data_IF_053859000649
#
_entry.id   IF_053859000649
#
_cell.length_a   1.000
_cell.length_b   1.000
_cell.length_c   1.000
_cell.angle_alpha   90.00
_cell.angle_beta   90.00
_cell.angle_gamma   90.00
#
_symmetry.space_group_name_H-M   'P 1'
#
loop_
_entity.id
_entity.type
_entity.pdbx_description
1 polymer ?
#
# COMPACT_ATOMS: atom_id res chain seq x y z
N UNK A 1 13.19 -14.76 -9.56
CA UNK A 1 13.78 -13.27 -9.48
C UNK A 1 15.53 -13.92 -8.79
N UNK A 2 15.98 -13.13 -9.58
CA UNK A 2 17.39 -13.05 -8.76
C UNK A 2 17.68 -12.49 -7.50
N UNK A 3 18.17 -12.54 -6.64
CA UNK A 3 18.57 -12.24 -5.22
C UNK A 3 20.03 -11.57 -5.76
N UNK A 4 20.26 -10.36 -4.36
CA UNK A 4 21.56 -10.03 -4.49
C UNK A 4 22.31 -10.37 -4.64
N UNK A 5 22.70 -11.94 -3.93
CA UNK A 5 23.68 -12.86 -4.10
C UNK A 5 23.61 -13.56 -5.51
N UNK A 6 23.10 -13.33 -6.53
CA UNK A 6 22.90 -14.13 -8.26
C UNK A 6 22.32 -14.86 -7.87
N UNK A 7 21.84 -15.79 -6.56
CA UNK A 7 20.98 -16.88 -6.78
C UNK A 7 19.20 -16.56 -7.24
N UNK A 8 18.81 -17.62 -7.99
CA UNK A 8 17.05 -17.61 -8.26
C UNK A 8 16.28 -17.99 -6.65
N UNK A 9 15.27 -16.99 -6.67
CA UNK A 9 14.55 -17.08 -5.25
C UNK A 9 12.77 -16.65 -5.61
N UNK A 10 11.80 -16.91 -5.08
CA UNK A 10 10.57 -16.97 -5.84
C UNK A 10 10.30 -15.61 -5.12
N UNK A 11 9.67 -14.92 -5.93
CA UNK A 11 9.11 -13.24 -5.80
C UNK A 11 8.27 -13.72 -4.37
N UNK A 12 8.38 -12.95 -3.52
CA UNK A 12 7.84 -12.20 -2.30
C UNK A 12 6.36 -11.74 -2.47
N UNK A 13 5.41 -12.70 -2.16
CA UNK A 13 4.20 -11.80 -1.89
C UNK A 13 3.51 -9.95 -1.89
N UNK A 14 2.56 -9.83 -2.34
CA UNK A 14 2.59 -8.30 -1.86
C UNK A 14 2.14 -8.23 -0.66
N UNK A 15 1.17 -9.32 0.19
CA UNK A 15 0.88 -9.15 1.46
C UNK A 15 2.64 -9.30 2.86
N UNK A 16 3.14 -10.19 2.50
CA UNK A 16 4.06 -10.33 2.66
C UNK A 16 5.34 -9.67 2.70
N UNK A 17 5.45 -8.43 1.79
CA UNK A 17 6.32 -7.33 1.12
C UNK A 17 5.60 -6.07 2.27
N UNK A 18 4.31 -6.21 2.06
CA UNK A 18 3.48 -4.73 3.03
C UNK A 18 3.49 -5.26 4.58
N UNK A 19 3.54 -6.55 5.01
CA UNK A 19 3.83 -7.45 6.42
C UNK A 19 5.56 -6.71 6.83
N UNK A 20 6.38 -7.14 5.94
CA UNK A 20 7.58 -7.05 6.20
C UNK A 20 8.10 -5.53 7.05
N UNK A 21 7.54 -4.68 5.93
CA UNK A 21 7.81 -3.49 5.35
C UNK A 21 7.10 -2.98 6.91
N UNK A 22 5.66 -2.77 7.73
CA UNK A 22 5.39 -2.24 8.35
C UNK A 22 5.90 -2.98 9.82
N UNK A 23 6.35 -4.09 10.08
CA UNK A 23 6.62 -4.64 11.17
C UNK A 23 8.05 -4.07 11.45
N UNK A 24 8.64 -4.50 10.33
CA UNK A 24 10.48 -4.32 10.45
C UNK A 24 10.62 -3.33 10.31
N UNK A 25 9.96 -1.69 8.99
CA UNK A 25 10.60 -0.98 8.85
C UNK A 25 11.73 -1.12 7.69
N UNK A 26 12.64 -0.07 7.85
CA UNK A 26 13.55 0.20 6.63
C UNK A 26 14.81 0.59 7.92
N UNK A 27 14.89 0.85 8.95
CA UNK A 27 15.96 1.15 9.81
C UNK A 27 16.88 0.15 9.99
N UNK A 28 18.50 0.87 9.41
CA UNK A 28 19.78 0.05 9.83
C UNK A 28 19.87 -1.05 8.36
N UNK A 29 18.96 -0.33 7.80
CA UNK A 29 19.23 -1.19 5.92
C UNK A 29 19.57 -2.63 5.88
N UNK A 30 19.99 -3.14 5.44
CA UNK A 30 20.43 -4.86 5.16
C UNK A 30 21.74 -4.75 4.63
N UNK A 31 22.39 -6.20 4.90
CA UNK A 31 24.09 -6.13 4.26
C UNK A 31 24.31 -6.02 2.88
N UNK A 32 22.91 -5.67 2.11
CA UNK A 32 22.88 -5.49 0.75
C UNK A 32 22.48 -4.46 0.21
N UNK A 33 21.83 -3.38 1.26
CA UNK A 33 21.15 -2.44 0.75
C UNK A 33 21.03 -1.25 1.85
N UNK A 34 21.11 -0.28 1.69
CA UNK A 34 21.53 0.95 2.26
C UNK A 34 19.85 1.31 2.90
N UNK A 35 19.60 2.19 4.42
CA UNK A 35 18.28 2.30 5.13
C UNK A 35 17.17 3.35 3.70
N UNK A 36 18.36 4.39 3.07
CA UNK A 36 17.29 5.58 2.08
C UNK A 36 16.94 4.29 0.56
N UNK A 37 17.99 3.68 0.62
CA UNK A 37 17.53 3.11 -0.57
C UNK A 37 15.87 1.54 -0.74
N UNK A 38 16.34 0.97 0.86
CA UNK A 38 15.34 0.09 1.55
C UNK A 38 13.99 0.77 1.37
N UNK A 39 13.82 1.90 1.87
CA UNK A 39 12.87 2.87 1.89
C UNK A 39 12.03 3.13 0.68
N UNK A 40 12.67 3.84 -0.61
CA UNK A 40 12.86 4.11 -1.59
C UNK A 40 11.56 2.55 -2.85
N UNK A 41 12.79 1.77 -2.33
CA UNK A 41 12.28 0.56 -3.06
C UNK A 41 10.57 -0.15 -2.28
N UNK A 42 10.64 -0.30 -0.92
CA UNK A 42 9.27 -0.57 -0.19
C UNK A 42 8.15 0.71 -0.49
N UNK A 43 8.66 1.84 -0.73
CA UNK A 43 7.60 2.89 -1.02
C UNK A 43 6.95 2.87 -2.59
N UNK A 44 7.82 2.66 -3.31
CA UNK A 44 7.73 2.32 -4.41
C UNK A 44 7.05 1.22 -4.66
N UNK A 45 6.73 -0.04 -4.45
CA UNK A 45 6.51 -1.45 -3.92
C UNK A 45 4.69 -1.22 -3.44
N UNK A 46 4.61 0.44 -2.62
CA UNK A 46 3.09 0.11 -1.69
C UNK A 46 2.31 0.90 -2.85
N UNK A 47 2.83 1.70 -3.95
CA UNK A 47 2.31 2.89 -4.60
C UNK A 47 1.83 1.80 -5.54
N UNK A 48 2.61 1.07 -6.10
CA UNK A 48 2.40 -0.38 -7.42
C UNK A 48 1.23 -1.12 -6.53
N UNK A 49 1.05 -1.72 -5.50
CA UNK A 49 0.22 -2.21 -5.09
C UNK A 49 -1.48 -1.38 -4.70
N UNK A 50 -0.89 -0.40 -4.45
CA UNK A 50 -2.17 0.60 -4.63
C UNK A 50 -2.85 0.80 -5.87
N UNK A 51 -1.90 0.87 -6.92
CA UNK A 51 -2.41 1.04 -8.01
C UNK A 51 -2.90 -0.04 -9.13
N UNK A 52 -2.64 -1.30 -8.36
CA UNK A 52 -3.43 -2.37 -9.04
C UNK A 52 -4.47 -2.71 -8.02
N UNK A 53 -5.85 -1.82 -7.05
CA UNK A 53 -6.81 -1.57 -6.64
C UNK A 53 -6.32 -2.75 -5.56
N UNK A 54 -5.50 -3.20 -4.91
CA UNK A 54 -4.98 -3.62 -3.99
C UNK A 54 -4.68 -2.73 -2.12
N UNK A 55 -5.18 -1.74 -2.47
CA UNK A 55 -4.80 -0.92 -1.28
C UNK A 55 -5.81 -0.94 -0.33
N UNK A 56 -6.75 -1.43 -0.11
CA UNK A 56 -8.13 -2.35 0.66
C UNK A 56 -6.97 -3.47 1.61
N UNK A 57 -6.41 -4.53 0.82
CA UNK A 57 -5.38 -6.00 1.65
C UNK A 57 -4.13 -4.77 2.51
N UNK A 58 -3.49 -3.30 2.35
CA UNK A 58 -2.52 -2.83 2.93
C UNK A 58 -3.59 -2.30 4.20
N UNK A 59 -4.65 -1.28 4.04
CA UNK A 59 -5.36 -1.29 4.91
C UNK A 59 -5.47 -2.28 6.11
N UNK A 60 -5.98 -3.34 5.71
CA UNK A 60 -6.30 -4.46 6.73
C UNK A 60 -5.25 -4.94 7.16
N UNK A 61 -4.23 -5.55 6.76
CA UNK A 61 -2.47 -5.77 7.20
C UNK A 61 -2.22 -4.35 8.18
N UNK A 62 -2.38 -3.26 7.89
CA UNK A 62 -2.30 -2.25 8.52
C UNK A 62 -2.68 -2.50 10.18
N UNK A 63 -4.35 -2.48 10.33
CA UNK A 63 -5.40 -2.78 11.05
C UNK A 63 -5.07 -4.01 11.98
N UNK A 64 -4.64 -5.07 11.38
CA UNK A 64 -4.17 -6.43 12.28
C UNK A 64 -2.81 -6.37 13.00
N UNK A 65 -1.81 -5.35 12.26
CA UNK A 65 -0.48 -5.30 13.23
C UNK A 65 -0.61 -4.16 14.43
N UNK A 66 -1.08 -2.89 13.91
CA UNK A 66 -1.54 -2.44 14.82
C UNK A 66 -2.70 -3.01 16.48
N UNK A 67 -3.71 -3.44 15.96
CA UNK A 67 -4.41 -3.60 17.01
C UNK A 67 -3.72 -5.19 18.07
N UNK A 68 -2.85 -5.86 17.26
CA UNK A 68 -1.98 -6.45 17.69
C UNK A 68 -0.78 -6.13 18.53
N UNK A 69 -0.44 -4.80 18.32
CA UNK A 69 1.06 -4.60 18.55
C UNK A 69 2.05 -4.67 18.15
N UNK A 70 2.24 -5.30 17.13
CA UNK A 70 3.29 -6.45 16.20
C UNK A 70 4.57 -5.32 15.74
N UNK A 71 4.22 -4.32 15.69
CA UNK A 71 5.30 -2.96 15.01
C UNK A 71 6.37 -2.85 16.45
N UNK A 72 7.68 -2.74 16.40
CA UNK A 72 8.19 -2.14 17.51
C UNK A 72 8.06 -0.57 17.11
N UNK A 73 8.02 0.10 15.76
CA UNK A 73 8.04 1.57 15.60
C UNK A 73 7.04 1.75 14.53
N UNK A 74 6.11 2.71 15.14
CA UNK A 74 5.27 3.19 14.27
C UNK A 74 5.22 3.69 12.46
N UNK A 75 6.93 4.51 12.13
CA UNK A 75 6.88 5.35 11.42
C UNK A 75 6.62 4.68 10.17
N UNK A 76 7.03 3.03 9.75
CA UNK A 76 6.75 2.24 8.67
C UNK A 76 5.25 2.32 8.64
N UNK A 77 4.46 1.75 9.61
CA UNK A 77 2.98 1.62 9.39
C UNK A 77 2.09 2.95 9.00
N UNK A 78 2.47 4.19 9.93
CA UNK A 78 2.04 5.44 9.34
C UNK A 78 2.63 5.89 7.72
N UNK A 79 4.26 5.81 7.96
CA UNK A 79 4.09 5.81 6.02
C UNK A 79 3.17 5.21 5.00
N UNK A 80 2.73 3.43 5.37
CA UNK A 80 2.08 2.83 4.20
C UNK A 80 0.62 3.38 4.66
N UNK A 81 0.18 3.92 5.80
CA UNK A 81 -1.44 5.10 6.03
C UNK A 81 -1.77 6.10 5.31
N UNK A 82 -0.56 6.76 5.21
CA UNK A 82 0.16 7.70 4.55
C UNK A 82 -0.31 7.56 2.92
N UNK A 83 0.42 6.56 2.49
CA UNK A 83 0.40 6.34 1.00
C UNK A 83 -1.28 5.98 0.38
N UNK A 84 -2.01 4.84 1.52
CA UNK A 84 -2.71 4.64 1.12
C UNK A 84 -4.32 5.73 0.97
N UNK A 85 -3.69 6.95 1.92
CA UNK A 85 -4.57 8.19 2.17
C UNK A 85 -4.82 8.96 1.09
N UNK A 86 -3.31 9.34 0.60
CA UNK A 86 -3.00 10.08 -0.66
C UNK A 86 -3.56 9.56 -1.58
N UNK A 87 -3.06 8.03 -2.36
CA UNK A 87 -3.49 7.29 -3.38
C UNK A 87 -4.64 6.60 -3.90
N UNK A 88 -5.40 6.57 -2.56
CA UNK A 88 -7.00 6.18 -2.35
C UNK A 88 -7.66 7.37 -2.90
N UNK A 89 -7.40 8.82 -2.06
CA UNK A 89 -8.58 9.65 -2.71
C UNK A 89 -7.96 10.26 -4.39
N UNK A 90 -7.05 9.85 -5.09
CA UNK A 90 -6.82 9.97 -6.62
C UNK A 90 -7.80 9.36 -7.21
N UNK A 91 -8.40 7.79 -6.37
CA UNK A 91 -8.94 6.82 -7.47
C UNK A 91 -10.15 6.90 -7.25
N UNK A 92 -10.52 7.58 -5.75
CA UNK A 92 -12.05 8.01 -5.64
C UNK A 92 -12.93 9.51 -6.50
N UNK A 93 -11.52 10.23 -6.95
CA UNK A 93 -11.61 11.48 -8.10
C UNK A 93 -12.21 10.71 -9.23
N UNK A 94 -12.00 9.42 -9.43
CA UNK A 94 -12.07 8.62 -10.80
C UNK A 94 -13.33 8.09 -10.75
N UNK A 95 -13.91 7.70 -9.70
CA UNK A 95 -14.81 6.71 -9.05
C UNK A 95 -15.99 7.38 -8.90
N UNK A 96 -16.25 8.78 -8.53
CA UNK A 96 -17.07 9.25 -8.52
C UNK A 96 -17.79 9.66 -10.10
N UNK A 97 -18.18 8.44 -10.59
CA UNK A 97 -18.83 8.80 -11.72
C UNK A 97 -20.57 9.89 -11.57
N UNK A 98 -21.03 10.75 -12.41
CA UNK A 98 -22.27 11.20 -12.16
C UNK A 98 -23.69 10.18 -12.21
N UNK A 99 -24.17 10.25 -10.82
CA UNK A 99 -25.75 9.56 -10.79
C UNK A 99 -26.25 10.05 -11.65
N UNK A 100 -26.73 8.77 -12.74
CA UNK A 100 -27.76 9.72 -13.57
C UNK A 100 -28.74 9.49 -12.64
N UNK A 101 -29.47 11.04 -12.73
CA UNK A 101 -30.91 11.30 -11.73
C UNK A 101 -31.58 10.53 -13.12
N UNK A 102 -33.21 9.30 -12.46
CA UNK A 102 -33.80 8.54 -13.63
C UNK A 102 -34.79 10.20 -13.27
N UNK A 103 -35.35 10.17 -14.75
CA UNK A 103 -36.30 10.70 -15.26
C UNK A 103 -36.95 11.69 -14.61
N UNK A 104 -36.73 12.90 -15.11
CA UNK A 104 -37.57 13.52 -14.72
C UNK A 104 -38.99 13.65 -15.85
N UNK A 105 -40.01 12.98 -15.14
CA UNK A 105 -41.73 13.03 -15.67
C UNK A 105 -41.78 14.52 -16.47
N UNK A 106 -41.89 14.33 -17.86
CA UNK A 106 -42.58 15.53 -18.28
C UNK A 106 -43.38 15.75 -17.78
N UNK A 107 -44.38 16.54 -17.07
CA UNK A 107 -45.84 17.07 -17.17
C UNK A 107 -45.89 17.93 -18.16
N UNK A 108 -46.66 17.31 -19.28
CA UNK A 108 -47.00 18.24 -20.30
C UNK A 108 -48.77 18.79 -19.77
N UNK A 109 -48.65 20.18 -19.41
CA UNK A 109 -50.26 20.37 -19.35
C UNK A 109 -50.26 21.35 -20.74
#
# INVERSE_FOLDING_TARGET
VVNSAGGFVFAVSDESRVRRFIILGTAGGTYYSTEQELTVKNVEALIKIIEKGRGSMILKEIYEVSLAGRNPKQDPLLMALALCARHMIAGMMFVVRPQKRPNQVKVTL
#
